data_IF_509505546224
#
_entry.id   IF_509505546224
#
_cell.length_a   1.000
_cell.length_b   1.000
_cell.length_c   1.000
_cell.angle_alpha   90.00
_cell.angle_beta   90.00
_cell.angle_gamma   90.00
#
_symmetry.space_group_name_H-M   'P 1'
#
loop_
_entity.id
_entity.type
_entity.pdbx_description
1 polymer ?
#
# COMPACT_ATOMS: atom_id res chain seq x y z
N UNK A 1 11.20 -20.97 3.28
CA UNK A 1 10.57 -21.02 1.64
C UNK A 1 9.46 -20.44 1.05
N UNK A 2 9.37 -19.30 0.68
CA UNK A 2 7.94 -18.85 0.37
C UNK A 2 7.56 -18.87 -1.20
N UNK A 3 7.73 -19.92 -1.76
CA UNK A 3 7.15 -20.32 -2.97
C UNK A 3 5.92 -20.08 -3.19
N UNK A 4 4.84 -19.59 -3.70
CA UNK A 4 3.76 -19.71 -3.87
C UNK A 4 2.21 -18.55 -4.30
N UNK A 5 3.08 -17.11 -4.31
CA UNK A 5 2.28 -16.37 -4.73
C UNK A 5 2.90 -14.78 -5.79
N UNK A 6 3.73 -15.49 -6.58
CA UNK A 6 4.05 -14.81 -7.43
C UNK A 6 3.18 -14.66 -8.79
N UNK A 7 2.15 -14.02 -8.78
CA UNK A 7 1.39 -13.71 -10.03
C UNK A 7 2.57 -13.43 -11.11
N UNK A 8 2.17 -14.36 -12.29
CA UNK A 8 2.92 -14.28 -13.54
C UNK A 8 3.41 -12.62 -13.75
N UNK A 9 4.53 -11.72 -13.58
CA UNK A 9 4.45 -10.44 -13.91
C UNK A 9 4.29 -10.21 -15.45
N UNK A 10 3.16 -8.80 -15.48
CA UNK A 10 2.84 -8.84 -17.02
C UNK A 10 3.73 -8.80 -18.14
N UNK A 11 3.77 -8.98 -19.72
CA UNK A 11 4.73 -9.19 -20.32
C UNK A 11 5.24 -8.11 -20.69
N UNK A 12 6.48 -7.65 -20.17
CA UNK A 12 6.86 -6.14 -20.26
C UNK A 12 8.43 -6.02 -19.51
N UNK A 13 9.47 -5.63 -20.25
CA UNK A 13 10.98 -6.09 -19.72
C UNK A 13 10.64 -4.71 -18.68
N UNK A 14 11.12 -4.53 -17.91
CA UNK A 14 11.37 -3.73 -16.42
C UNK A 14 12.27 -2.54 -17.06
N UNK A 15 11.70 -1.92 -18.00
CA UNK A 15 12.85 -0.71 -18.68
C UNK A 15 12.85 -0.04 -17.48
N UNK A 16 14.38 0.81 -17.84
CA UNK A 16 14.43 1.89 -16.62
C UNK A 16 13.21 3.03 -16.81
N UNK A 17 13.02 3.68 -15.66
CA UNK A 17 11.71 4.49 -15.92
C UNK A 17 12.40 5.80 -16.93
N UNK A 18 13.56 5.95 -16.93
CA UNK A 18 14.09 6.83 -18.08
C UNK A 18 13.45 7.37 -19.55
N UNK A 19 13.04 6.18 -19.90
CA UNK A 19 12.37 5.86 -21.73
C UNK A 19 11.44 6.17 -21.43
N UNK A 20 10.42 6.48 -21.02
CA UNK A 20 8.90 6.79 -20.67
C UNK A 20 8.58 8.23 -19.62
N UNK A 21 8.56 9.18 -20.74
CA UNK A 21 8.21 10.23 -19.99
C UNK A 21 7.42 10.47 -18.64
N UNK A 22 6.21 9.89 -18.77
CA UNK A 22 5.28 9.86 -17.67
C UNK A 22 6.41 9.17 -16.49
N UNK A 23 6.64 8.08 -16.81
CA UNK A 23 7.53 7.57 -15.68
C UNK A 23 8.48 8.61 -15.16
N UNK A 24 9.19 9.27 -15.52
CA UNK A 24 10.20 9.71 -14.87
C UNK A 24 9.55 11.31 -14.53
N UNK A 25 8.41 11.63 -14.67
CA UNK A 25 7.86 12.57 -14.03
C UNK A 25 6.99 12.15 -12.99
N UNK A 26 6.80 11.17 -12.96
CA UNK A 26 6.02 10.81 -11.55
C UNK A 26 5.98 9.17 -11.27
N UNK A 27 6.67 8.58 -10.85
CA UNK A 27 7.13 7.05 -10.57
C UNK A 27 5.85 6.52 -10.01
N UNK A 28 5.50 6.89 -8.99
CA UNK A 28 4.02 6.60 -7.76
C UNK A 28 3.27 6.80 -8.55
N UNK A 29 2.82 7.52 -9.09
CA UNK A 29 1.53 8.02 -10.63
C UNK A 29 1.31 6.78 -11.23
N UNK A 30 2.56 6.61 -11.92
CA UNK A 30 3.12 5.99 -13.42
C UNK A 30 2.81 5.15 -12.69
N UNK A 31 3.26 4.26 -11.52
CA UNK A 31 3.17 2.56 -11.77
C UNK A 31 1.46 2.32 -11.31
N UNK A 32 0.25 3.14 -11.30
CA UNK A 32 -1.18 2.48 -11.44
C UNK A 32 -1.26 2.38 -12.41
N UNK A 33 -0.89 3.04 -13.69
CA UNK A 33 -1.42 3.21 -15.01
C UNK A 33 -1.28 1.75 -15.29
N UNK A 34 -0.29 0.48 -14.49
CA UNK A 34 0.05 -0.57 -15.35
C UNK A 34 -1.07 -1.82 -14.14
N UNK A 35 -2.04 -0.98 -13.97
CA UNK A 35 -2.64 -2.18 -13.83
C UNK A 35 -4.42 -1.98 -14.53
N UNK A 36 -3.89 -3.12 -15.11
CA UNK A 36 -5.33 -3.37 -15.51
C UNK A 36 -6.86 -3.47 -14.69
N UNK A 37 -8.02 -3.09 -15.55
CA UNK A 37 -9.15 -2.64 -14.89
C UNK A 37 -9.25 -3.94 -13.97
N UNK A 38 -9.00 -5.21 -14.47
CA UNK A 38 -9.40 -6.51 -13.47
C UNK A 38 -8.49 -6.59 -12.50
N UNK A 39 -7.12 -5.74 -11.95
CA UNK A 39 -6.27 -5.91 -11.07
C UNK A 39 -6.64 -4.73 -10.31
N UNK A 40 -7.64 -3.74 -10.42
CA UNK A 40 -8.07 -2.38 -9.53
C UNK A 40 -8.82 -3.43 -8.79
N UNK A 41 -8.66 -3.92 -7.89
CA UNK A 41 -9.31 -5.04 -6.31
C UNK A 41 -8.44 -5.16 -5.85
N UNK A 42 -9.14 -5.47 -4.45
CA UNK A 42 -8.07 -6.11 -3.03
C UNK A 42 -7.37 -7.25 -3.75
N UNK A 43 -5.83 -7.08 -3.71
CA UNK A 43 -5.06 -7.74 -4.44
C UNK A 43 -3.86 -7.92 -3.34
N UNK A 44 -3.74 -9.78 -3.17
CA UNK A 44 -2.55 -10.34 -2.91
C UNK A 44 -1.37 -9.94 -3.09
N UNK A 45 -0.44 -8.93 -2.81
CA UNK A 45 1.06 -8.85 -3.86
C UNK A 45 2.04 -9.45 -3.09
N UNK A 46 1.84 -9.85 -1.64
CA UNK A 46 3.14 -10.18 -0.84
C UNK A 46 2.72 -10.72 0.52
N UNK A 47 3.72 -11.15 1.39
CA UNK A 47 3.60 -11.20 3.12
C UNK A 47 5.24 -10.15 3.27
N UNK A 48 4.73 -9.72 4.60
CA UNK A 48 5.67 -8.93 5.49
C UNK A 48 6.39 -10.44 6.19
N UNK A 49 7.71 -9.57 6.96
CA UNK A 49 8.75 -10.46 7.20
C UNK A 49 7.33 -10.95 8.80
N UNK A 50 6.91 -9.83 9.17
CA UNK A 50 6.37 -10.53 10.61
C UNK A 50 5.01 -11.10 10.42
N UNK A 51 4.36 -11.73 9.43
CA UNK A 51 3.52 -12.64 8.68
C UNK A 51 1.93 -11.89 8.40
N UNK A 52 2.35 -10.34 8.38
CA UNK A 52 0.97 -9.82 7.70
C UNK A 52 1.13 -9.49 6.22
N UNK A 53 -0.43 -9.78 5.11
CA UNK A 53 -0.15 -9.57 3.65
C UNK A 53 -0.38 -8.03 3.81
N UNK A 54 0.51 -8.25 2.64
CA UNK A 54 0.65 -6.75 1.70
C UNK A 54 -0.19 -7.00 0.63
N UNK A 55 -1.40 -6.23 0.76
CA UNK A 55 -2.33 -5.98 -0.71
C UNK A 55 -1.82 -4.54 -1.56
N UNK A 56 -1.84 -5.01 -2.50
CA UNK A 56 -2.00 -3.47 -3.97
C UNK A 56 -2.32 -2.39 -3.41
N UNK A 57 -2.62 -1.38 -4.08
CA UNK A 57 -2.88 0.05 -3.87
C UNK A 57 -4.56 0.20 -3.94
N UNK A 58 -5.47 -0.70 -4.37
CA UNK A 58 -6.77 -0.91 -4.59
C UNK A 58 -7.83 -1.43 -3.42
N UNK A 59 -8.79 -1.12 -2.79
CA UNK A 59 -9.75 -1.60 -1.91
C UNK A 59 -10.19 -2.57 -2.52
N UNK A 60 -11.41 -3.30 -2.25
CA UNK A 60 -12.53 -4.33 -2.43
C UNK A 60 -13.44 -3.47 -3.64
N UNK A 61 -13.66 -1.91 -3.39
CA UNK A 61 -13.98 -1.45 -3.92
C UNK A 61 -13.75 -0.88 -5.14
N UNK A 62 -12.34 -1.27 -5.30
CA UNK A 62 -11.71 -0.44 -6.59
C UNK A 62 -11.19 0.74 -6.27
N UNK A 63 -11.55 1.60 -5.10
CA UNK A 63 -10.86 2.77 -5.11
C UNK A 63 -9.19 2.25 -4.39
N UNK A 64 -8.57 3.49 -4.74
CA UNK A 64 -7.08 3.41 -4.40
C UNK A 64 -7.12 4.19 -2.71
N UNK A 65 -6.11 3.21 -2.41
CA UNK A 65 -5.41 3.85 -0.78
C UNK A 65 -5.41 5.02 -0.55
N UNK A 66 -5.74 5.35 0.09
CA UNK A 66 -5.35 6.92 0.26
C UNK A 66 -5.56 7.46 1.50
N UNK A 67 -6.00 6.90 2.56
CA UNK A 67 -6.68 7.30 3.50
C UNK A 67 -6.80 6.14 4.51
N UNK A 68 -6.92 6.19 6.34
CA UNK A 68 -7.03 4.70 6.92
C UNK A 68 -5.96 4.35 7.74
N UNK A 69 -4.81 4.55 7.08
CA UNK A 69 -3.41 3.88 7.23
C UNK A 69 -2.94 4.31 7.93
N UNK A 70 -2.07 3.80 9.20
CA UNK A 70 -0.85 4.28 10.40
C UNK A 70 0.39 4.71 9.79
N UNK A 71 1.15 4.92 10.37
CA UNK A 71 2.42 5.53 10.24
C UNK A 71 3.57 3.92 9.46
N UNK A 72 3.31 2.71 9.71
CA UNK A 72 3.62 1.66 8.86
C UNK A 72 3.17 1.27 7.85
N UNK A 73 2.48 1.97 6.91
CA UNK A 73 1.24 2.20 5.88
C UNK A 73 0.49 0.66 5.91
N UNK A 74 -0.05 0.37 6.88
CA UNK A 74 -0.97 -0.75 7.14
C UNK A 74 -1.90 -0.16 7.51
N UNK A 75 -3.19 -1.26 7.94
CA UNK A 75 -4.29 -0.65 8.78
C UNK A 75 -5.04 -1.77 8.85
N UNK A 76 -6.44 -1.87 9.77
CA UNK A 76 -7.56 -2.56 10.15
C UNK A 76 -8.17 -2.79 8.57
N UNK A 77 -8.53 -3.67 8.10
CA UNK A 77 -9.15 -3.29 6.81
C UNK A 77 -10.84 -4.37 7.02
N UNK A 78 -10.78 -4.63 7.99
CA UNK A 78 -12.43 -5.68 8.28
C UNK A 78 -13.03 -5.51 9.70
N UNK A 79 -14.12 -5.99 10.09
CA UNK A 79 -14.58 -5.87 11.01
C UNK A 79 -14.19 -6.84 12.23
N UNK A 80 -13.39 -7.72 11.93
CA UNK A 80 -13.14 -8.95 12.54
C UNK A 80 -11.41 -8.70 13.04
N UNK A 81 -10.72 -7.16 12.44
CA UNK A 81 -9.49 -6.88 13.33
C UNK A 81 -8.50 -7.61 12.35
N UNK A 82 -8.50 -8.27 11.29
CA UNK A 82 -7.46 -8.20 10.47
C UNK A 82 -6.16 -6.95 9.98
N UNK A 83 -5.51 -7.12 10.54
CA UNK A 83 -4.29 -5.91 9.96
C UNK A 83 -3.66 -6.69 8.82
N UNK A 84 -3.24 -5.54 7.66
CA UNK A 84 -2.68 -5.27 6.40
C UNK A 84 -1.68 -4.73 6.34
N UNK A 85 -0.71 -4.44 5.61
CA UNK A 85 -0.01 -3.47 4.73
C UNK A 85 -0.92 -3.08 3.53
N UNK A 86 -0.77 -2.21 3.36
CA UNK A 86 -1.42 -1.43 1.52
C UNK A 86 -0.29 -0.99 1.36
N UNK A 87 0.54 -1.50 -0.80
CA UNK A 87 0.95 -0.18 -1.42
C UNK A 87 0.11 0.87 -1.72
N UNK A 88 0.98 1.99 -1.79
CA UNK A 88 0.33 3.51 -1.98
C UNK A 88 1.21 4.21 -2.46
N UNK A 89 1.04 5.28 -2.93
CA UNK A 89 1.75 6.18 -4.06
C UNK A 89 2.65 7.11 -3.29
N UNK A 90 2.68 6.97 -2.03
CA UNK A 90 3.44 7.83 -1.19
C UNK A 90 4.08 7.25 0.06
N UNK A 91 5.37 7.22 0.11
CA UNK A 91 5.83 7.23 1.31
C UNK A 91 5.20 6.43 2.77
N UNK A 92 5.76 5.51 3.18
CA UNK A 92 6.53 4.47 2.62
C UNK A 92 5.55 3.47 2.13
N UNK A 93 6.05 3.37 0.98
CA UNK A 93 4.99 3.21 -0.47
C UNK A 93 4.38 1.26 -0.07
N UNK A 94 4.95 0.49 0.73
CA UNK A 94 4.64 -0.71 0.75
C UNK A 94 4.58 -0.78 2.44
N UNK A 95 5.75 -1.30 3.08
CA UNK A 95 5.43 -1.37 4.59
C UNK A 95 6.58 -0.93 5.10
N UNK A 96 6.13 0.26 6.01
CA UNK A 96 7.25 1.13 6.57
C UNK A 96 7.77 0.90 8.14
N UNK A 97 7.12 -0.29 8.56
CA UNK A 97 7.60 -0.48 10.23
C UNK A 97 6.65 -2.04 10.25
N UNK A 98 7.35 -2.49 11.21
CA UNK A 98 5.86 -3.80 11.64
C UNK A 98 4.95 -3.27 12.76
N UNK A 99 3.63 -3.38 11.68
CA UNK A 99 2.48 -2.42 12.70
C UNK A 99 1.77 -3.54 13.48
N UNK A 100 0.77 -3.25 14.20
CA UNK A 100 -0.20 -1.86 14.16
C UNK A 100 0.64 -0.59 14.33
N UNK A 101 0.91 0.07 13.26
CA UNK A 101 1.64 1.80 14.21
C UNK A 101 0.67 2.05 14.67
N UNK A 102 1.59 3.59 14.51
CA UNK A 102 0.80 4.62 15.82
C UNK A 102 -0.09 5.86 14.35
N UNK A 103 -0.34 6.65 15.00
CA UNK A 103 -0.88 7.73 14.00
C UNK A 103 -0.57 8.90 14.55
N UNK A 104 0.35 9.46 13.62
CA UNK A 104 0.63 10.71 14.32
C UNK A 104 0.48 12.12 13.49
N UNK A 105 0.30 13.00 14.14
CA UNK A 105 0.20 14.60 13.55
C UNK A 105 1.83 15.12 12.76
N UNK A 106 2.63 14.15 12.93
CA UNK A 106 4.00 14.65 11.74
C UNK A 106 3.46 13.53 10.50
N UNK A 107 4.65 14.51 9.53
CA UNK A 107 5.09 13.83 8.29
C UNK A 107 6.56 13.12 8.29
N UNK A 108 6.73 12.20 7.19
CA UNK A 108 8.15 12.10 7.22
C UNK A 108 8.81 13.38 6.42
N UNK A 109 10.06 13.61 7.15
CA UNK A 109 11.02 14.99 7.10
C UNK A 109 11.71 14.24 5.51
N UNK A 110 12.45 13.17 5.39
CA UNK A 110 13.38 12.50 4.61
C UNK A 110 12.72 11.90 3.24
N UNK A 111 11.57 12.74 2.80
CA UNK A 111 11.09 12.46 1.83
C UNK A 111 10.25 13.42 1.20
N UNK A 112 9.58 14.28 0.14
CA UNK A 112 9.53 14.67 -0.81
C UNK A 112 8.14 14.07 -1.14
N UNK A 113 7.55 13.18 -1.36
CA UNK A 113 6.39 12.15 -1.42
C UNK A 113 5.89 11.25 -0.16
N UNK A 114 6.24 11.65 0.96
CA UNK A 114 5.11 11.12 1.96
C UNK A 114 3.85 11.63 2.11
N UNK A 115 3.26 10.24 3.32
CA UNK A 115 1.96 10.75 3.51
C UNK A 115 1.72 12.22 4.59
N UNK A 116 0.46 12.87 3.38
CA UNK A 116 0.23 14.04 4.11
C UNK A 116 -0.57 14.17 5.76
N UNK A 117 -1.08 12.92 5.99
CA UNK A 117 -1.56 12.72 7.15
C UNK A 117 -1.65 10.83 7.68
N UNK A 118 -1.81 10.51 8.58
CA UNK A 118 -2.17 9.18 9.28
C UNK A 118 -2.97 9.57 10.03
N UNK A 119 -4.30 8.16 9.38
CA UNK A 119 -5.70 8.37 9.78
C UNK A 119 -6.61 7.17 10.51
N UNK A 120 -6.93 6.51 11.80
CA UNK A 120 -7.76 5.78 11.64
C UNK A 120 -8.38 5.06 10.51
N UNK A 121 -8.64 3.83 10.00
CA UNK A 121 -9.60 3.08 9.18
C UNK A 121 -10.77 3.43 9.86
N UNK A 122 -12.20 2.85 8.75
CA UNK A 122 -13.40 2.72 9.84
C UNK A 122 -13.48 1.64 10.88
N UNK A 123 -12.33 0.51 10.32
CA UNK A 123 -11.96 -0.61 11.33
C UNK A 123 -11.67 -0.24 12.42
N UNK A 124 -10.11 0.43 12.50
CA UNK A 124 -9.29 0.88 13.70
C UNK A 124 -9.93 1.28 14.79
N UNK A 125 -10.92 1.84 14.73
CA UNK A 125 -11.89 2.63 15.97
C UNK A 125 -12.82 1.54 16.61
N UNK A 126 -12.57 0.43 15.87
CA UNK A 126 -13.54 -0.53 16.32
C UNK A 126 -12.57 -1.02 17.60
N UNK A 127 -11.30 -1.21 16.96
CA UNK A 127 -10.34 -2.20 17.95
C UNK A 127 -9.63 -1.49 18.80
N UNK A 128 -10.23 0.04 19.20
CA UNK A 128 -9.62 0.94 20.50
C UNK A 128 -10.14 0.31 21.42
N UNK A 129 -11.42 -0.14 21.72
CA UNK A 129 -12.46 -0.16 22.39
C UNK A 129 -12.71 -1.60 22.78
N UNK A 130 -11.82 -2.53 22.40
CA UNK A 130 -11.81 -4.15 23.04
C UNK A 130 -10.67 -4.15 24.16
#
# INVERSE_FOLDING_TARGET
>A
MASGCAVSPPTGNISSCSATAACAADIASYSLTTFPSSAKKLTVIGIAKDGHVIYGPYLASGNLVTSGIDICNGMFYDSIGNYAYFATTKFPYITGCFGPGNYPSFGPSCTTNGQSSYTMSVHAAAQANG
#
